data_IF_071338732625
#
_entry.id   IF_071338732625
#
_cell.length_a   1.000
_cell.length_b   1.000
_cell.length_c   1.000
_cell.angle_alpha   90.00
_cell.angle_beta   90.00
_cell.angle_gamma   90.00
#
_symmetry.space_group_name_H-M   'P 1'
#
loop_
_entity.id
_entity.type
_entity.pdbx_description
1 polymer ?
#
# COMPACT_ATOMS: atom_id res chain seq x y z
N UNK A 1 0.37 -30.42 70.67
CA UNK A 1 0.48 -28.89 70.71
C UNK A 1 1.02 -28.77 69.36
N UNK A 2 -0.31 -28.81 68.43
CA UNK A 2 -0.94 -27.24 67.92
C UNK A 2 0.30 -26.28 67.00
N UNK A 3 -0.26 -25.99 65.90
CA UNK A 3 -0.25 -24.82 64.85
C UNK A 3 1.05 -25.81 63.70
N UNK A 4 0.84 -25.34 62.62
CA UNK A 4 -0.27 -24.32 61.54
C UNK A 4 0.09 -24.54 60.27
N UNK A 5 -1.21 -24.46 59.62
CA UNK A 5 -1.43 -25.02 57.86
C UNK A 5 -0.90 -23.85 57.41
N UNK A 6 0.11 -23.99 56.54
CA UNK A 6 0.99 -23.27 55.60
C UNK A 6 0.93 -23.52 54.38
N UNK A 7 -0.38 -23.43 53.43
CA UNK A 7 -0.95 -23.71 52.03
C UNK A 7 -0.40 -22.56 51.55
N UNK A 8 0.99 -22.10 51.61
CA UNK A 8 1.63 -20.89 50.75
C UNK A 8 2.36 -20.73 49.99
N UNK A 9 1.43 -20.74 48.39
CA UNK A 9 2.11 -20.56 47.19
C UNK A 9 3.03 -21.53 46.11
N UNK A 10 2.06 -22.12 45.47
CA UNK A 10 2.20 -23.02 44.32
C UNK A 10 2.03 -21.85 43.34
N UNK A 11 2.87 -20.94 42.95
CA UNK A 11 2.52 -19.88 41.59
C UNK A 11 4.32 -19.48 41.82
N UNK A 12 4.68 -19.77 40.64
CA UNK A 12 5.86 -19.01 39.72
C UNK A 12 6.58 -19.58 38.74
N UNK A 13 6.93 -19.78 37.47
CA UNK A 13 5.96 -19.07 36.48
C UNK A 13 6.61 -19.21 35.27
N UNK A 14 5.37 -18.83 34.46
CA UNK A 14 5.48 -18.80 32.97
C UNK A 14 5.88 -17.50 32.69
N UNK A 15 7.11 -17.84 31.68
CA UNK A 15 7.64 -16.37 30.63
C UNK A 15 7.06 -16.27 29.36
N UNK A 16 6.11 -15.81 29.68
CA UNK A 16 5.33 -15.71 28.21
C UNK A 16 6.13 -14.92 27.18
N UNK A 17 6.91 -15.34 26.09
CA UNK A 17 7.74 -14.12 25.16
C UNK A 17 6.64 -13.71 23.90
N UNK A 18 6.62 -12.99 24.56
CA UNK A 18 5.68 -12.03 23.48
C UNK A 18 6.54 -11.70 22.32
N UNK A 19 6.43 -12.65 21.50
CA UNK A 19 6.99 -12.13 20.06
C UNK A 19 6.38 -10.54 19.58
N UNK A 20 6.99 -9.69 19.82
CA UNK A 20 6.49 -8.03 19.02
C UNK A 20 6.51 -7.92 17.87
N UNK A 21 5.68 -8.49 16.88
CA UNK A 21 5.53 -7.93 15.70
C UNK A 21 5.69 -6.25 15.39
N UNK A 22 6.45 -6.17 14.53
CA UNK A 22 6.47 -4.47 14.29
C UNK A 22 5.71 -4.24 13.10
N UNK A 23 4.25 -3.18 13.45
CA UNK A 23 3.89 -3.05 12.49
C UNK A 23 4.82 -2.50 11.24
N UNK A 24 4.87 -3.14 9.99
CA UNK A 24 5.22 -2.69 8.88
C UNK A 24 4.07 -1.37 8.34
N UNK A 25 4.66 -0.26 8.33
CA UNK A 25 4.35 0.85 7.74
C UNK A 25 4.84 0.95 6.36
N UNK A 26 3.81 0.70 5.61
CA UNK A 26 3.98 1.05 3.98
C UNK A 26 3.86 2.23 3.66
N UNK A 27 4.72 3.18 3.43
CA UNK A 27 4.87 4.61 3.34
C UNK A 27 4.08 4.66 1.84
N UNK A 28 2.70 5.23 1.42
CA UNK A 28 2.31 5.58 0.50
C UNK A 28 3.05 6.04 -0.78
N UNK A 29 2.97 5.20 -1.77
CA UNK A 29 3.83 5.56 -3.17
C UNK A 29 3.10 6.68 -3.52
N UNK A 30 3.76 7.70 -4.17
CA UNK A 30 3.49 9.40 -4.37
C UNK A 30 3.25 9.28 -5.72
N UNK A 31 2.01 9.57 -6.58
CA UNK A 31 2.42 9.62 -8.17
C UNK A 31 2.80 11.10 -8.44
N UNK A 32 3.83 11.42 -9.02
CA UNK A 32 3.93 13.18 -8.88
C UNK A 32 3.92 13.31 -10.37
N UNK A 33 3.78 12.58 -11.31
CA UNK A 33 3.71 12.88 -13.26
C UNK A 33 2.95 11.52 -13.75
N UNK A 34 2.39 11.82 -14.54
CA UNK A 34 1.69 10.98 -15.02
C UNK A 34 1.61 12.04 -17.23
N UNK A 35 2.44 10.85 -17.51
CA UNK A 35 2.27 11.02 -19.16
C UNK A 35 1.93 10.25 -19.77
N UNK A 36 0.88 10.30 -20.74
CA UNK A 36 0.42 9.56 -21.85
C UNK A 36 1.18 9.40 -23.34
N UNK A 37 1.90 8.58 -23.75
CA UNK A 37 2.16 8.89 -25.21
C UNK A 37 1.72 7.80 -25.91
N UNK A 38 0.98 7.95 -27.46
CA UNK A 38 0.61 6.99 -28.33
C UNK A 38 2.05 6.48 -28.70
N UNK A 39 1.69 4.91 -29.37
CA UNK A 39 2.65 3.80 -29.75
C UNK A 39 2.14 3.20 -30.79
N UNK A 40 3.11 2.80 -31.66
CA UNK A 40 2.27 2.23 -32.97
C UNK A 40 1.47 0.70 -32.75
N UNK A 41 1.16 0.41 -31.46
CA UNK A 41 -0.05 -0.67 -31.26
C UNK A 41 -0.81 0.06 -30.27
N UNK A 42 -0.81 1.22 -29.91
CA UNK A 42 -1.93 2.02 -28.63
C UNK A 42 -1.12 2.75 -27.75
N UNK A 43 -1.39 2.73 -26.34
CA UNK A 43 -0.97 4.44 -25.78
C UNK A 43 -0.07 3.45 -24.51
N UNK A 44 0.91 4.27 -24.25
CA UNK A 44 1.68 4.00 -22.93
C UNK A 44 1.21 5.25 -22.21
N UNK A 45 1.04 4.75 -20.71
CA UNK A 45 0.54 5.49 -19.38
C UNK A 45 2.11 5.28 -18.55
N UNK A 46 2.61 6.62 -18.14
CA UNK A 46 4.06 6.34 -17.70
C UNK A 46 3.65 7.09 -15.92
N UNK A 47 3.73 6.38 -14.83
CA UNK A 47 3.58 7.24 -13.77
C UNK A 47 5.19 7.69 -13.32
N UNK A 48 5.43 9.12 -12.99
CA UNK A 48 6.10 8.84 -12.15
C UNK A 48 6.40 8.51 -10.42
N UNK A 49 7.06 8.13 -9.99
CA UNK A 49 6.91 8.13 -8.56
C UNK A 49 7.91 8.23 -7.34
N UNK A 50 7.26 8.68 -6.42
CA UNK A 50 8.29 8.94 -5.05
C UNK A 50 7.76 8.44 -3.71
N UNK A 51 9.14 7.88 -3.54
CA UNK A 51 8.62 6.96 -2.22
C UNK A 51 8.16 5.86 -2.21
N UNK A 52 7.93 4.90 -0.70
CA UNK A 52 6.93 3.96 -0.71
C UNK A 52 7.75 2.47 -1.67
N UNK A 53 6.98 1.82 -1.66
CA UNK A 53 7.47 0.68 -2.42
C UNK A 53 6.90 0.65 -4.34
N UNK A 54 7.09 -0.23 -5.00
CA UNK A 54 6.84 -0.18 -6.03
C UNK A 54 4.94 -0.83 -6.52
N UNK A 55 3.99 -0.18 -6.87
CA UNK A 55 3.03 0.05 -6.48
C UNK A 55 2.02 -0.89 -7.48
N UNK A 56 0.91 -1.96 -6.86
CA UNK A 56 0.63 -2.81 -7.79
C UNK A 56 -0.79 -2.20 -8.89
N UNK A 57 -0.77 -2.77 -9.39
CA UNK A 57 -1.90 -2.35 -11.00
C UNK A 57 -2.42 -3.31 -11.29
N UNK A 58 -3.86 -3.24 -10.74
CA UNK A 58 -4.83 -3.94 -11.55
C UNK A 58 -5.93 -3.24 -12.97
N UNK A 59 -5.64 -4.11 -13.77
CA UNK A 59 -5.90 -3.54 -15.21
C UNK A 59 -7.12 -4.22 -15.57
N UNK A 60 -8.10 -3.73 -16.05
CA UNK A 60 -9.47 -4.87 -16.32
C UNK A 60 -9.78 -3.79 -17.97
N UNK A 61 -10.09 -4.94 -18.72
CA UNK A 61 -10.61 -4.76 -20.01
C UNK A 61 -12.43 -4.17 -19.78
N UNK A 62 -13.03 -2.95 -19.72
CA UNK A 62 -14.63 -2.97 -20.00
C UNK A 62 -15.05 -2.47 -21.27
N UNK A 63 -15.34 -3.22 -21.74
CA UNK A 63 -15.40 -3.23 -23.64
C UNK A 63 -14.46 -2.48 -24.35
N UNK A 64 -14.98 -1.24 -24.78
CA UNK A 64 -14.13 -0.50 -25.67
C UNK A 64 -13.07 0.53 -24.71
N UNK A 65 -13.15 0.32 -23.53
CA UNK A 65 -12.49 1.63 -22.11
C UNK A 65 -11.26 0.29 -21.22
N UNK A 66 -10.04 0.82 -21.33
CA UNK A 66 -9.38 0.44 -20.48
C UNK A 66 -9.36 0.95 -18.75
N UNK A 67 -9.57 0.53 -17.57
CA UNK A 67 -9.53 0.74 -16.28
C UNK A 67 -8.73 -0.14 -15.42
N UNK A 68 -7.73 0.98 -14.99
CA UNK A 68 -6.63 0.71 -14.55
C UNK A 68 -6.61 1.25 -12.96
N UNK A 69 -6.75 0.33 -11.89
CA UNK A 69 -6.61 0.49 -10.63
C UNK A 69 -5.60 0.59 -10.06
N UNK A 70 -4.48 1.41 -9.10
CA UNK A 70 -3.20 1.37 -8.04
C UNK A 70 -3.57 1.63 -7.32
N UNK A 71 -2.99 0.71 -6.51
CA UNK A 71 -3.28 0.76 -5.02
C UNK A 71 -1.83 1.22 -4.18
N UNK A 72 -2.64 1.50 -2.78
CA UNK A 72 -1.32 2.19 -1.90
C UNK A 72 -0.77 3.57 -2.14
N UNK A 73 -1.08 4.25 -3.41
CA UNK A 73 -0.92 5.20 -4.01
C UNK A 73 -1.23 6.60 -3.80
N UNK A 74 -0.78 7.90 -3.40
CA UNK A 74 -1.92 8.68 -3.73
C UNK A 74 -1.02 9.77 -4.93
N UNK A 75 -2.11 10.66 -5.17
CA UNK A 75 -1.69 11.58 -6.95
C UNK A 75 -1.49 13.06 -6.42
N UNK A 76 -0.09 13.07 -6.33
CA UNK A 76 0.34 14.70 -5.99
C UNK A 76 1.10 15.28 -7.34
N UNK A 77 0.15 15.74 -8.01
CA UNK A 77 0.48 16.69 -8.89
C UNK A 77 1.79 18.28 -9.24
N UNK A 78 2.38 18.49 -9.25
CA UNK A 78 3.02 19.68 -9.22
C UNK A 78 1.48 21.09 -10.01
N UNK A 79 0.63 20.34 -10.59
CA UNK A 79 -0.02 21.22 -10.68
C UNK A 79 -1.55 20.79 -10.36
N UNK A 80 -2.67 21.03 -10.27
CA UNK A 80 -3.84 20.48 -9.73
C UNK A 80 -3.86 18.89 -9.34
N UNK A 81 -4.98 18.67 -9.00
CA UNK A 81 -5.34 16.80 -8.40
C UNK A 81 -5.74 16.08 -8.89
N UNK A 82 -5.94 16.62 -10.66
CA UNK A 82 -6.19 15.40 -11.57
C UNK A 82 -5.32 15.45 -12.54
N UNK A 83 -5.23 14.53 -13.33
CA UNK A 83 -4.88 14.41 -14.77
C UNK A 83 -5.80 14.04 -15.73
N UNK A 84 -5.75 14.67 -16.99
CA UNK A 84 -6.93 14.30 -18.38
C UNK A 84 -6.47 14.99 -19.23
N UNK A 85 -6.36 13.96 -20.47
CA UNK A 85 -5.99 14.32 -21.95
C UNK A 85 -6.63 13.82 -22.80
N UNK A 86 -7.49 14.68 -23.43
CA UNK A 86 -8.09 14.27 -24.30
C UNK A 86 -7.67 13.46 -25.56
N UNK A 87 -8.19 12.81 -26.22
CA UNK A 87 -7.82 12.17 -27.29
C UNK A 87 -6.33 11.47 -27.25
N UNK A 88 -5.89 10.66 -26.38
CA UNK A 88 -4.59 10.35 -26.27
C UNK A 88 -3.61 9.68 -27.37
N UNK A 89 -4.39 9.60 -28.14
CA UNK A 89 -3.74 9.27 -29.69
C UNK A 89 -4.45 9.78 -31.06
N UNK A 90 -3.81 9.88 -32.06
CA UNK A 90 -4.48 10.73 -33.08
C UNK A 90 -5.54 9.69 -33.54
#
# INVERSE_FOLDING_TARGET
>A
MKRLLGFQSWLLGGALVALATQPVHAAATTITGVRVVPTGSGVRITLNTEGGDAPQVFAINQGNSLRADIVRTQLRLAEGTQFYQQSPAP
#
